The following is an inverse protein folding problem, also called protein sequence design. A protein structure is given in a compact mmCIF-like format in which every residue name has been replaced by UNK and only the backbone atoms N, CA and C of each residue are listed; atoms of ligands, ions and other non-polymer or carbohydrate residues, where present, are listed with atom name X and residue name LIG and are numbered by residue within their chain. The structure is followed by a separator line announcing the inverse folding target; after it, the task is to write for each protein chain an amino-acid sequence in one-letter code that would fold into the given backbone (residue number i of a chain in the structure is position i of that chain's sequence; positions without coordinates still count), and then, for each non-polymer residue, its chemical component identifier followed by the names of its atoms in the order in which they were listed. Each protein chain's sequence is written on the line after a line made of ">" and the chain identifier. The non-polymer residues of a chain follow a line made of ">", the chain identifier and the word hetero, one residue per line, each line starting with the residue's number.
data_IF_378780325207
#
_entry.id   IF_378780325207
#
_cell.length_a   1.000
_cell.length_b   1.000
_cell.length_c   1.000
_cell.angle_alpha   90.00
_cell.angle_beta   90.00
_cell.angle_gamma   90.00
#
_symmetry.space_group_name_H-M   'P 1'
#
loop_
_entity.id
_entity.type
_entity.pdbx_description
1 polymer ?
#
# COMPACT_ATOMS: atom_id res chain seq x y z
N UNK A 1 -1.20 6.68 -3.11
CA UNK A 1 0.05 7.90 -3.35
C UNK A 1 0.79 7.92 -2.82
N UNK A 2 1.99 8.09 -2.68
CA UNK A 2 3.04 8.29 -1.96
C UNK A 2 3.08 9.68 -1.67
N UNK A 3 2.47 9.41 -0.23
CA UNK A 3 1.89 10.44 0.52
C UNK A 3 3.13 11.77 0.36
N UNK A 4 2.37 13.33 0.15
CA UNK A 4 3.18 14.05 -0.01
C UNK A 4 3.46 14.89 1.32
N UNK A 5 4.58 14.05 1.46
CA UNK A 5 5.53 14.39 2.95
C UNK A 5 6.68 15.33 2.63
N UNK A 6 6.50 16.79 2.99
CA UNK A 6 7.44 17.96 2.65
C UNK A 6 8.97 17.18 2.56
N UNK A 7 9.15 16.47 3.31
CA UNK A 7 10.33 15.79 3.86
C UNK A 7 11.28 15.38 2.40
N UNK A 8 12.07 15.28 1.71
CA UNK A 8 12.80 14.45 1.02
C UNK A 8 13.07 13.11 1.45
N UNK A 9 12.72 12.31 0.55
CA UNK A 9 12.50 10.84 0.35
C UNK A 9 13.58 10.04 0.98
N UNK A 10 13.18 9.17 1.73
CA UNK A 10 14.65 8.17 2.42
C UNK A 10 13.71 6.93 2.21
N UNK A 11 14.74 6.45 1.16
CA UNK A 11 14.37 5.01 1.04
C UNK A 11 14.91 3.96 2.67
N UNK A 12 13.78 3.21 3.07
CA UNK A 12 14.25 2.18 4.56
C UNK A 12 14.30 2.92 5.59
N UNK A 13 13.27 4.48 5.93
CA UNK A 13 12.42 4.78 6.60
C UNK A 13 11.26 4.11 7.61
N UNK A 14 10.86 3.06 6.50
CA UNK A 14 9.11 2.63 6.62
C UNK A 14 7.83 3.49 6.46
N UNK A 15 8.30 4.42 5.35
CA UNK A 15 7.25 5.34 5.17
C UNK A 15 7.41 5.19 3.33
N UNK A 16 5.93 5.56 3.17
CA UNK A 16 6.23 5.69 1.49
C UNK A 16 6.07 6.65 0.40
N UNK A 17 7.42 6.83 0.23
CA UNK A 17 7.30 8.67 0.12
C UNK A 17 7.15 8.39 -1.66
N UNK A 18 7.04 9.53 -2.14
CA UNK A 18 7.31 10.35 -3.61
C UNK A 18 9.04 9.39 -4.32
N UNK A 19 8.31 8.94 -5.48
CA UNK A 19 9.63 8.00 -6.22
C UNK A 19 9.61 6.54 -5.34
N UNK A 20 9.25 6.23 -4.56
CA UNK A 20 9.29 4.51 -3.93
C UNK A 20 8.28 3.95 -4.77
N UNK A 21 8.64 2.51 -4.91
CA UNK A 21 7.21 1.77 -5.08
C UNK A 21 6.88 0.86 -3.54
N UNK A 22 7.88 0.64 -2.38
CA UNK A 22 7.81 0.07 -1.37
C UNK A 22 8.75 0.82 -0.40
N UNK A 23 8.36 0.92 0.55
CA UNK A 23 9.45 0.80 1.99
C UNK A 23 9.18 -0.28 2.48
N UNK A 24 10.20 -1.09 3.10
CA UNK A 24 9.64 -2.24 4.36
C UNK A 24 10.97 -1.67 5.68
N UNK A 25 11.70 -1.10 5.84
CA UNK A 25 13.10 -0.35 6.28
C UNK A 25 14.42 -0.94 5.99
N UNK A 26 15.47 -0.68 6.40
CA UNK A 26 16.87 -1.09 6.24
C UNK A 26 16.76 -2.76 5.74
N UNK A 27 17.85 -3.23 4.77
CA UNK A 27 18.22 -4.57 3.98
C UNK A 27 17.85 -5.50 5.48
N UNK A 28 18.17 -5.45 6.74
CA UNK A 28 18.31 -6.20 7.74
C UNK A 28 17.63 -6.80 8.30
N UNK A 29 16.14 -5.56 8.05
CA UNK A 29 14.76 -5.76 9.20
C UNK A 29 13.82 -6.16 8.00
N UNK A 30 13.86 -6.05 6.63
CA UNK A 30 12.72 -6.12 5.74
C UNK A 30 12.35 -7.55 6.11
N UNK A 31 11.38 -7.33 5.75
CA UNK A 31 10.32 -9.00 5.62
C UNK A 31 9.56 -9.30 4.61
N UNK A 32 9.55 -8.00 4.11
CA UNK A 32 8.43 -7.46 2.95
C UNK A 32 9.02 -8.44 1.18
N UNK A 33 8.75 -9.94 1.47
CA UNK A 33 9.36 -10.67 0.01
C UNK A 33 8.76 -9.63 -0.96
N UNK A 34 7.96 -8.74 -0.98
CA UNK A 34 7.54 -8.01 -2.53
C UNK A 34 8.54 -6.73 -2.59
N UNK A 35 9.04 -6.07 -1.55
CA UNK A 35 10.06 -4.91 -1.37
C UNK A 35 11.60 -5.71 -1.70
N UNK A 36 12.85 -4.88 -2.41
CA UNK A 36 13.86 -4.56 -2.24
C UNK A 36 14.04 -3.40 -1.42
N UNK A 37 14.66 -3.62 -0.44
CA UNK A 37 15.22 -3.22 0.88
C UNK A 37 16.37 -1.85 0.77
N UNK A 38 16.83 -2.21 -0.16
CA UNK A 38 18.34 -1.51 -0.80
C UNK A 38 17.61 -0.25 -1.52
N UNK A 39 16.36 -0.68 -2.63
CA UNK A 39 16.66 0.48 -3.61
C UNK A 39 14.71 0.85 -3.67
N UNK A 40 13.93 0.66 -2.62
CA UNK A 40 12.27 1.09 -2.43
C UNK A 40 11.73 0.59 -3.97
N UNK A 41 12.25 -0.39 -4.07
CA UNK A 41 11.70 -1.05 -5.71
C UNK A 41 11.08 -2.56 -5.43
N UNK A 42 10.13 -2.78 -6.51
CA UNK A 42 9.22 -3.85 -6.35
C UNK A 42 10.50 -5.03 -6.77
N UNK A 43 10.23 -6.29 -6.54
CA UNK A 43 11.12 -7.04 -6.69
C UNK A 43 10.42 -8.22 -7.97
N UNK A 44 11.23 -8.68 -8.99
CA UNK A 44 10.54 -8.87 -10.07
C UNK A 44 9.06 -9.90 -9.76
N UNK A 45 8.40 -9.55 -10.63
CA UNK A 45 6.74 -10.28 -10.29
C UNK A 45 5.71 -9.97 -9.48
N UNK A 46 6.44 -8.61 -8.97
CA UNK A 46 5.59 -8.39 -7.61
C UNK A 46 4.65 -7.08 -8.48
N UNK A 47 3.35 -6.76 -8.39
CA UNK A 47 2.37 -5.84 -8.81
C UNK A 47 2.37 -4.49 -7.79
N UNK A 48 2.74 -5.02 -6.46
CA UNK A 48 2.84 -3.73 -5.08
C UNK A 48 3.22 -4.65 -3.97
N UNK A 49 3.76 -3.51 -2.90
CA UNK A 49 4.50 -4.27 -1.82
C UNK A 49 3.91 -3.26 -0.59
N UNK A 50 2.52 -2.84 -1.02
CA UNK A 50 2.54 -1.54 0.24
C UNK A 50 0.53 -2.50 -0.10
N UNK A 51 0.00 -1.57 0.97
CA UNK A 51 -1.54 -0.99 0.93
C UNK A 51 -2.52 -1.82 1.10
N UNK A 52 -3.58 -1.78 1.74
CA UNK A 52 -4.72 -2.77 2.39
C UNK A 52 -5.39 -4.11 0.93
N UNK A 53 -4.90 -3.31 0.00
CA UNK A 53 -5.40 -4.64 -1.14
C UNK A 53 -4.44 -4.48 -1.89
N UNK A 54 -3.37 -4.86 -1.42
CA UNK A 54 -1.93 -5.83 -1.53
C UNK A 54 -1.98 -7.19 -0.79
N UNK A 55 -2.01 -8.19 -1.51
CA UNK A 55 -1.73 -9.82 -0.71
C UNK A 55 -0.78 -10.39 -1.52
N UNK A 56 0.21 -11.04 -1.08
CA UNK A 56 1.29 -11.84 -1.90
C UNK A 56 2.09 -11.41 -2.83
N UNK A 57 2.23 -9.78 -3.08
CA UNK A 57 2.38 -8.73 -3.57
C UNK A 57 1.78 -8.51 -5.10
N UNK A 58 0.21 -8.72 -5.32
CA UNK A 58 -0.67 -9.05 -5.69
C UNK A 58 -1.35 -8.25 -5.75
N UNK A 59 -2.47 -7.46 -6.75
CA UNK A 59 -3.41 -6.45 -6.18
C UNK A 59 -4.67 -7.97 -6.05
N UNK A 60 -5.07 -7.68 -4.80
CA UNK A 60 -6.37 -8.34 -4.30
C UNK A 60 -7.56 -8.08 -5.00
N UNK A 61 -8.38 -9.27 -5.75
CA UNK A 61 -9.48 -9.43 -5.92
C UNK A 61 -10.60 -7.91 -6.02
N UNK A 62 -11.09 -8.18 -7.14
CA UNK A 62 -12.13 -6.56 -7.13
C UNK A 62 -13.71 -7.18 -6.11
N UNK A 63 -13.71 -5.94 -5.44
CA UNK A 63 -15.07 -6.52 -4.71
C UNK A 63 -14.41 -7.11 -3.47
N UNK A 64 -13.09 -7.52 -3.06
CA UNK A 64 -13.04 -7.65 -1.40
C UNK A 64 -12.72 -6.32 -0.75
N UNK A 65 -13.52 -6.71 0.42
CA UNK A 65 -13.59 -5.48 1.65
C UNK A 65 -12.05 -5.24 2.22
N UNK A 66 -11.99 -3.52 1.85
CA UNK A 66 -10.54 -3.29 2.51
C UNK A 66 -10.78 -2.16 4.02
N UNK A 67 -12.24 -1.72 3.67
CA UNK A 67 -12.50 -0.63 4.91
C UNK A 67 -14.16 -1.00 5.73
N UNK A 68 -14.20 -1.80 7.10
CA UNK A 68 -15.41 -2.12 6.90
C UNK A 68 -16.21 -1.11 7.60
N UNK A 69 -17.77 -1.27 6.98
CA UNK A 69 -18.32 0.01 7.61
C UNK A 69 -18.58 -0.32 8.94
N UNK A 70 -18.90 1.36 9.51
CA UNK A 70 -18.86 1.71 11.10
C UNK A 70 -20.04 1.94 11.22
N UNK A 71 -21.07 2.11 10.44
CA UNK A 71 -22.28 2.89 10.87
C UNK A 71 -23.46 2.04 8.96
N UNK A 72 -24.37 2.32 9.47
CA UNK A 72 -25.44 2.76 8.30
C UNK A 72 -25.34 3.84 7.33
N UNK A 73 -24.27 4.69 7.63
CA UNK A 73 -24.18 5.94 7.18
C UNK A 73 -22.65 5.79 6.72
N UNK A 74 -22.35 5.43 6.77
CA UNK A 74 -20.51 4.92 6.07
C UNK A 74 -20.42 3.29 5.52
N UNK A 75 -20.51 3.58 4.11
CA UNK A 75 -20.30 2.58 3.46
C UNK A 75 -18.84 1.92 3.53
N UNK A 76 -18.88 0.40 3.14
CA UNK A 76 -17.74 -0.08 2.97
C UNK A 76 -16.79 0.57 1.75
N UNK A 77 -15.81 0.10 1.82
CA UNK A 77 -14.96 0.09 0.35
C UNK A 77 -14.35 -1.41 0.16
N UNK A 78 -14.31 -1.14 -1.26
CA UNK A 78 -13.62 -2.56 -1.61
C UNK A 78 -12.23 -2.64 -2.55
N UNK A 79 -11.39 -3.33 -2.67
CA UNK A 79 -10.47 -3.67 -3.41
C UNK A 79 -10.99 -3.32 -5.25
N UNK A 80 -10.19 -2.72 -5.56
CA UNK A 80 -10.81 -2.27 -7.38
C UNK A 80 -10.30 -3.50 -7.74
N UNK A 81 -9.25 -4.76 -7.37
CA UNK A 81 -8.27 -5.18 -8.28
C UNK A 81 -7.36 -4.86 -9.63
N UNK A 82 -6.92 -3.47 -9.62
CA UNK A 82 -6.16 -2.82 -9.96
C UNK A 82 -5.47 -1.94 -9.44
N UNK A 83 -5.61 -1.78 -7.61
CA UNK A 83 -4.75 -0.97 -7.08
C UNK A 83 -4.66 -1.98 -6.10
N UNK A 84 -3.54 -1.54 -5.03
CA UNK A 84 -3.22 -2.06 -4.24
C UNK A 84 -4.04 -1.02 -2.94
N UNK A 85 -4.50 0.19 -2.83
CA UNK A 85 -4.56 0.53 -1.99
C UNK A 85 -5.94 0.70 -1.96
N UNK A 86 -6.50 0.62 -0.72
CA UNK A 86 -7.95 0.96 -0.76
C UNK A 86 -8.27 2.42 -0.78
N UNK A 87 -9.97 2.25 -1.94
CA UNK A 87 -10.40 3.60 -2.12
C UNK A 87 -10.77 4.60 -0.92
N UNK A 88 -10.38 5.65 -0.96
CA UNK A 88 -10.70 6.78 0.13
C UNK A 88 -12.18 6.63 0.91
N UNK A 89 -12.59 6.77 2.05
CA UNK A 89 -13.32 6.80 2.89
C UNK A 89 -14.28 7.76 2.68
N UNK A 90 -15.56 7.30 1.96
CA UNK A 90 -17.04 7.93 1.75
C UNK A 90 -17.42 8.79 2.91
N UNK A 91 -17.71 8.17 3.95
CA UNK A 91 -18.87 7.89 4.96
C UNK A 91 -18.29 8.89 5.98
N UNK A 92 -17.80 9.90 6.40
CA UNK A 92 -17.49 10.50 7.55
C UNK A 92 -17.91 12.27 6.51
N UNK A 93 -18.73 12.63 6.61
CA UNK A 93 -19.48 13.85 6.22
C UNK A 93 -20.51 14.23 7.59
#
# INVERSE_FOLDING_TARGET
>A
LGTDIISPPVCGNELLEVGEECDCGTPENCQNECCDAATCKLKSGSECGHGDCCEQCKFTKSGTECRASMSECDPAEHCTGQSSECPADVGHK
#
